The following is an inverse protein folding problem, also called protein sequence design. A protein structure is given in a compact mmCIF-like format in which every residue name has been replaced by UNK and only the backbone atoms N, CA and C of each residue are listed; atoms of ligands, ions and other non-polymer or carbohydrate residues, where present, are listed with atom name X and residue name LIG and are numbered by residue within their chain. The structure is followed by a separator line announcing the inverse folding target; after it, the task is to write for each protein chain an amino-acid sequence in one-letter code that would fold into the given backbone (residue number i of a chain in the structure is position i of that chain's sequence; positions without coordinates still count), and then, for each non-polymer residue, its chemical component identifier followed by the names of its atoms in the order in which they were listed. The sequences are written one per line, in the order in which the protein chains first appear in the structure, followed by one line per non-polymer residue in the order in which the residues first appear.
data_IF_233773620364
#
_entry.id   IF_233773620364
#
_cell.length_a   1.000
_cell.length_b   1.000
_cell.length_c   1.000
_cell.angle_alpha   90.00
_cell.angle_beta   90.00
_cell.angle_gamma   90.00
#
_symmetry.space_group_name_H-M   'P 1'
#
loop_
_entity.id
_entity.type
_entity.pdbx_description
1 polymer ?
#
# COMPACT_ATOMS: atom_id res chain seq x y z
N UNK A 1 16.04 38.80 7.28
CA UNK A 1 14.72 39.11 6.38
C UNK A 1 14.66 38.28 5.04
N UNK A 2 14.89 37.29 5.13
CA UNK A 2 14.90 35.82 4.39
C UNK A 2 13.87 34.83 5.01
N UNK A 3 13.01 34.99 6.03
CA UNK A 3 12.70 33.36 6.65
C UNK A 3 10.97 33.61 6.97
N UNK A 4 10.07 33.87 5.74
CA UNK A 4 8.68 33.64 6.12
C UNK A 4 7.61 33.17 4.93
N UNK A 5 8.40 31.95 3.85
CA UNK A 5 7.43 31.51 2.96
C UNK A 5 7.58 30.35 2.82
N UNK A 6 7.57 29.15 3.70
CA UNK A 6 7.29 27.70 3.22
C UNK A 6 6.31 27.54 4.46
N UNK A 7 5.24 27.76 4.41
CA UNK A 7 3.51 27.47 4.97
C UNK A 7 4.07 26.00 3.91
N UNK A 8 4.31 24.72 5.45
CA UNK A 8 3.56 23.33 4.42
C UNK A 8 2.71 23.83 4.07
N UNK A 9 2.06 23.22 3.21
CA UNK A 9 0.75 23.20 2.46
C UNK A 9 -0.30 21.88 3.02
N UNK A 10 -0.57 21.83 4.47
CA UNK A 10 -1.54 21.30 5.03
C UNK A 10 -3.19 20.64 3.99
N UNK A 11 -2.85 20.11 3.25
CA UNK A 11 -3.90 19.41 2.37
C UNK A 11 -4.77 19.39 3.58
N UNK A 12 -5.86 20.34 3.56
CA UNK A 12 -7.11 20.54 4.35
C UNK A 12 -8.21 19.13 4.23
N UNK A 13 -8.45 18.58 4.59
CA UNK A 13 -9.19 17.17 4.76
C UNK A 13 -10.82 17.96 4.50
N UNK A 14 -11.03 19.32 4.26
CA UNK A 14 -12.21 19.90 4.68
C UNK A 14 -13.00 19.07 3.55
N UNK A 15 -14.42 19.22 3.30
CA UNK A 15 -15.38 18.56 2.90
C UNK A 15 -15.07 19.44 1.63
N UNK A 16 -15.24 20.66 1.02
CA UNK A 16 -14.56 21.33 0.00
C UNK A 16 -13.41 20.56 -0.97
N UNK A 17 -12.49 20.06 -0.10
CA UNK A 17 -11.28 19.53 -0.59
C UNK A 17 -11.25 18.16 -0.90
N UNK A 18 -12.26 17.38 -0.41
CA UNK A 18 -13.00 16.32 -0.61
C UNK A 18 -13.57 16.50 -1.92
N UNK A 19 -14.77 17.24 -1.68
CA UNK A 19 -15.43 17.36 -3.13
C UNK A 19 -14.94 17.34 -4.22
N UNK A 20 -13.85 18.18 -4.42
CA UNK A 20 -13.38 18.38 -5.44
C UNK A 20 -12.11 17.53 -6.05
N UNK A 21 -11.43 16.43 -4.77
CA UNK A 21 -10.66 15.26 -5.16
C UNK A 21 -11.74 14.05 -5.75
N UNK A 22 -13.02 14.53 -5.34
CA UNK A 22 -13.70 12.93 -5.82
C UNK A 22 -14.18 13.17 -7.22
N UNK A 23 -14.29 14.55 -7.24
CA UNK A 23 -15.02 14.51 -8.35
C UNK A 23 -13.65 15.16 -9.74
N UNK A 24 -12.41 14.88 -9.74
CA UNK A 24 -11.58 15.41 -10.09
C UNK A 24 -10.12 14.24 -10.35
N UNK A 25 -10.00 13.66 -9.19
CA UNK A 25 -8.53 12.75 -8.99
C UNK A 25 -8.95 11.69 -9.54
N UNK A 26 -8.65 10.83 -10.48
CA UNK A 26 -8.45 9.74 -11.08
C UNK A 26 -8.82 8.88 -10.65
N UNK A 27 -7.68 8.82 -9.35
CA UNK A 27 -8.20 7.16 -8.51
C UNK A 27 -9.38 7.42 -7.98
N UNK A 28 -9.80 8.10 -7.38
CA UNK A 28 -11.36 8.00 -6.70
C UNK A 28 -12.36 8.15 -7.98
N UNK A 29 -12.40 8.75 -8.97
CA UNK A 29 -13.10 8.84 -9.93
C UNK A 29 -13.47 7.20 -10.16
N UNK A 30 -12.21 6.59 -10.66
CA UNK A 30 -12.11 5.16 -10.73
C UNK A 30 -12.93 4.19 -9.73
N UNK A 31 -12.62 4.35 -8.38
CA UNK A 31 -13.27 4.07 -7.22
C UNK A 31 -14.70 4.63 -7.26
N UNK A 32 -15.20 5.45 -7.28
CA UNK A 32 -16.83 5.59 -7.45
C UNK A 32 -17.37 4.93 -8.64
N UNK A 33 -16.64 4.61 -9.80
CA UNK A 33 -17.39 4.10 -10.85
C UNK A 33 -17.96 2.75 -10.94
N UNK A 34 -19.31 2.69 -11.21
CA UNK A 34 -20.02 1.98 -11.18
C UNK A 34 -19.49 0.33 -12.76
N UNK A 35 -18.40 1.11 -13.13
CA UNK A 35 -17.68 -0.38 -13.56
C UNK A 35 -16.45 -0.57 -12.95
N UNK A 36 -16.06 0.05 -12.21
CA UNK A 36 -14.86 -0.17 -11.32
C UNK A 36 -14.02 -1.29 -10.80
N UNK A 37 -14.86 -3.01 -10.56
CA UNK A 37 -14.56 -4.28 -10.55
C UNK A 37 -13.48 -4.35 -11.84
N UNK A 38 -14.88 -4.39 -13.19
CA UNK A 38 -14.42 -4.49 -14.49
C UNK A 38 -12.99 -4.10 -14.88
N UNK A 39 -12.66 -2.49 -14.06
CA UNK A 39 -11.62 -1.84 -14.77
C UNK A 39 -10.30 -1.96 -13.64
N UNK A 40 -10.61 -2.21 -12.59
CA UNK A 40 -9.89 -2.72 -11.96
C UNK A 40 -9.18 -3.97 -11.80
N UNK A 41 -10.21 -5.34 -12.09
CA UNK A 41 -9.67 -6.43 -12.10
C UNK A 41 -8.46 -6.75 -13.45
N UNK A 42 -9.30 -5.84 -14.72
CA UNK A 42 -8.44 -6.14 -15.85
C UNK A 42 -7.08 -5.12 -15.91
N UNK A 43 -7.17 -3.85 -15.06
CA UNK A 43 -5.91 -3.74 -15.66
C UNK A 43 -4.96 -3.79 -14.50
N UNK A 44 -5.63 -4.61 -13.22
CA UNK A 44 -4.58 -5.45 -12.16
C UNK A 44 -3.74 -6.72 -13.14
N UNK A 45 -4.79 -7.36 -14.03
CA UNK A 45 -3.80 -8.58 -14.45
C UNK A 45 -3.07 -8.22 -15.69
N UNK A 46 -3.39 -6.96 -16.78
CA UNK A 46 -2.89 -7.02 -17.48
C UNK A 46 -1.16 -5.96 -17.17
N UNK A 47 -1.70 -5.37 -16.29
CA UNK A 47 -0.20 -4.35 -16.02
C UNK A 47 0.56 -4.48 -14.57
N UNK A 48 -0.13 -4.90 -13.75
CA UNK A 48 0.41 -4.89 -12.28
C UNK A 48 0.72 -6.05 -11.88
N UNK A 49 0.10 -7.01 -11.95
CA UNK A 49 0.58 -8.35 -11.45
C UNK A 49 1.53 -8.89 -12.10
N UNK A 50 1.63 -8.70 -14.09
CA UNK A 50 3.15 -9.13 -14.57
C UNK A 50 4.03 -7.44 -14.43
N UNK A 51 3.50 -7.08 -13.95
CA UNK A 51 4.81 -5.63 -13.97
C UNK A 51 4.77 -5.11 -15.43
N UNK A 52 4.26 -5.20 -15.97
CA UNK A 52 3.75 -4.62 -17.23
C UNK A 52 4.21 -3.06 -17.49
N UNK A 53 4.99 -2.41 -17.55
CA UNK A 53 5.56 -0.86 -18.03
C UNK A 53 4.27 -0.32 -18.84
N UNK A 54 4.24 -0.85 -20.18
CA UNK A 54 3.56 -0.47 -21.63
C UNK A 54 3.09 -1.74 -22.47
N UNK A 55 1.81 -1.13 -23.04
CA UNK A 55 1.44 -2.38 -23.97
C UNK A 55 0.80 -1.88 -25.56
N UNK A 56 0.57 -2.93 -26.34
CA UNK A 56 0.42 -2.05 -27.36
C UNK A 56 -0.93 -1.80 -27.87
N UNK A 57 -1.84 -1.28 -28.10
CA UNK A 57 -2.92 -0.92 -28.88
C UNK A 57 -3.67 -2.52 -28.82
N UNK A 58 -2.99 -2.89 -30.41
CA UNK A 58 -3.54 -4.33 -30.29
C UNK A 58 -3.97 -5.56 -29.20
N UNK A 59 -2.90 -5.78 -28.98
CA UNK A 59 -2.57 -6.21 -27.65
C UNK A 59 -3.19 -6.45 -26.69
N UNK A 60 -3.94 -4.90 -26.16
CA UNK A 60 -4.76 -4.54 -24.83
C UNK A 60 -6.05 -4.59 -25.38
N UNK A 61 -7.05 -4.28 -26.92
CA UNK A 61 -8.04 -4.41 -27.01
C UNK A 61 -8.38 -6.09 -27.18
N UNK A 62 -7.57 -6.75 -28.03
CA UNK A 62 -7.70 -8.20 -27.44
C UNK A 62 -7.72 -8.87 -26.02
N UNK A 63 -7.00 -8.40 -25.52
CA UNK A 63 -6.77 -9.01 -23.95
C UNK A 63 -8.14 -8.14 -23.30
N UNK A 64 -8.79 -7.11 -23.39
CA UNK A 64 -9.87 -6.70 -23.17
C UNK A 64 -11.77 -7.33 -23.75
N UNK A 65 -11.67 -7.34 -25.01
CA UNK A 65 -12.23 -8.47 -25.71
C UNK A 65 -12.42 -9.83 -24.82
N UNK A 66 -11.41 -10.39 -24.73
CA UNK A 66 -11.71 -11.21 -24.03
C UNK A 66 -12.14 -11.38 -23.04
N UNK A 67 -11.98 -10.90 -21.64
CA UNK A 67 -12.68 -10.50 -20.83
C UNK A 67 -13.96 -10.13 -20.71
N UNK A 68 -14.25 -9.22 -21.56
CA UNK A 68 -15.52 -8.95 -21.74
C UNK A 68 -16.55 -10.07 -22.01
N UNK A 69 -15.89 -10.80 -23.22
CA UNK A 69 -16.43 -11.76 -23.57
C UNK A 69 -16.77 -12.78 -22.36
N UNK A 70 -15.66 -12.97 -21.89
CA UNK A 70 -15.97 -14.34 -19.94
C UNK A 70 -17.16 -13.36 -19.78
N UNK A 71 -17.29 -11.85 -19.13
CA UNK A 71 -17.84 -11.11 -18.43
C UNK A 71 -19.56 -11.54 -18.95
N UNK A 72 -19.64 -11.21 -20.34
CA UNK A 72 -20.95 -11.20 -20.74
C UNK A 72 -21.55 -12.80 -20.61
N UNK A 73 -20.88 -13.60 -20.75
CA UNK A 73 -20.94 -15.44 -20.25
C UNK A 73 -21.57 -15.24 -19.54
N UNK A 74 -21.21 -15.15 -18.21
CA UNK A 74 -21.10 -14.93 -16.70
C UNK A 74 -22.55 -14.19 -16.31
N UNK A 75 -22.34 -12.93 -16.73
CA UNK A 75 -23.49 -12.08 -16.48
C UNK A 75 -24.65 -11.75 -17.05
N UNK A 76 -24.48 -12.20 -18.22
CA UNK A 76 -25.86 -11.80 -19.46
C UNK A 76 -24.77 -10.98 -20.49
N UNK A 77 -25.34 -10.76 -21.53
CA UNK A 77 -25.18 -10.44 -22.86
C UNK A 77 -25.46 -9.16 -22.72
N UNK A 78 -25.95 -8.38 -21.93
CA UNK A 78 -26.01 -6.93 -22.08
C UNK A 78 -24.99 -6.22 -20.91
N UNK A 79 -24.68 -7.02 -20.63
CA UNK A 79 -22.98 -6.89 -19.67
C UNK A 79 -22.11 -5.77 -20.53
N UNK A 80 -21.81 -4.69 -20.00
CA UNK A 80 -20.43 -4.45 -20.21
C UNK A 80 -20.32 -3.87 -21.82
N UNK A 81 -21.29 -3.37 -22.72
CA UNK A 81 -22.25 -3.57 -24.08
C UNK A 81 -21.33 -3.05 -25.15
N UNK A 82 -20.20 -1.96 -24.36
CA UNK A 82 -19.06 -1.48 -25.83
C UNK A 82 -18.08 -2.48 -26.01
N UNK A 83 -17.22 -1.79 -27.31
CA UNK A 83 -16.26 -2.58 -27.60
C UNK A 83 -15.58 -2.63 -26.94
N UNK A 84 -14.35 -3.22 -26.86
CA UNK A 84 -13.05 -2.89 -25.81
C UNK A 84 -12.55 -1.54 -26.10
N UNK A 85 -12.30 -1.64 -27.99
CA UNK A 85 -11.35 -0.26 -28.29
C UNK A 85 -12.83 1.09 -27.59
N UNK A 86 -13.61 1.26 -27.54
CA UNK A 86 -14.50 2.50 -26.68
C UNK A 86 -14.18 2.54 -24.90
N UNK A 87 -14.34 1.57 -24.47
CA UNK A 87 -13.80 1.22 -23.04
C UNK A 87 -12.30 1.79 -23.11
N UNK A 88 -11.29 1.47 -23.19
CA UNK A 88 -10.17 2.05 -23.63
C UNK A 88 -10.27 3.25 -24.06
N UNK A 89 -11.01 3.68 -25.03
CA UNK A 89 -10.66 5.34 -25.28
C UNK A 89 -11.42 5.80 -24.07
N UNK A 90 -12.82 5.79 -23.12
CA UNK A 90 -13.26 6.31 -22.22
C UNK A 90 -12.22 6.14 -21.36
N UNK A 91 -11.17 5.46 -20.87
CA UNK A 91 -10.27 5.61 -19.60
C UNK A 91 -9.01 6.11 -19.90
N UNK A 92 -8.96 6.60 -21.15
CA UNK A 92 -7.80 7.64 -21.77
C UNK A 92 -8.49 8.81 -21.49
N UNK A 93 -9.94 9.37 -21.28
CA UNK A 93 -10.10 10.23 -21.91
C UNK A 93 -9.93 11.48 -20.25
N UNK A 94 -9.73 12.79 -20.43
CA UNK A 94 -9.50 13.73 -19.91
C UNK A 94 -10.14 13.96 -18.59
N UNK A 95 -11.72 13.20 -18.28
CA UNK A 95 -12.44 13.35 -17.18
C UNK A 95 -11.52 11.73 -16.09
N UNK A 96 -11.33 10.63 -17.07
CA UNK A 96 -11.30 9.38 -16.37
C UNK A 96 -9.22 9.21 -15.71
N UNK A 97 -8.81 9.63 -17.17
CA UNK A 97 -7.07 9.51 -17.33
C UNK A 97 -6.95 8.48 -16.53
N UNK A 98 -7.04 7.27 -16.74
CA UNK A 98 -7.07 5.87 -16.05
C UNK A 98 -6.15 5.72 -16.76
N UNK A 99 -5.88 5.80 -18.23
CA UNK A 99 -4.58 5.08 -18.69
C UNK A 99 -3.85 6.15 -19.65
N UNK A 100 -3.12 6.09 -19.86
CA UNK A 100 -2.44 7.42 -20.98
C UNK A 100 -2.13 6.41 -22.54
N UNK A 101 -3.09 7.37 -23.73
CA UNK A 101 -2.38 6.81 -24.96
C UNK A 101 -1.24 7.59 -25.57
N UNK A 102 -0.09 7.17 -26.19
CA UNK A 102 0.86 7.49 -26.84
C UNK A 102 1.12 7.01 -27.62
N UNK A 103 2.10 7.94 -28.62
CA UNK A 103 2.60 7.14 -30.31
C UNK A 103 4.37 6.54 -29.63
N UNK A 104 4.88 5.26 -30.31
CA UNK A 104 6.57 5.61 -29.92
C UNK A 104 7.10 6.76 -30.99
N UNK A 105 8.15 7.57 -30.95
CA UNK A 105 8.61 7.95 -31.72
C UNK A 105 9.01 6.94 -33.40
N UNK A 106 8.60 8.08 -34.36
CA UNK A 106 8.70 7.06 -35.37
C UNK A 106 7.96 5.93 -36.21
N UNK A 107 6.87 5.63 -35.32
CA UNK A 107 5.66 4.27 -35.60
C UNK A 107 4.41 5.03 -35.38
N UNK A 108 3.44 4.70 -36.36
CA UNK A 108 1.97 4.88 -36.13
C UNK A 108 1.20 4.25 -35.30
N UNK A 109 2.05 3.36 -34.10
CA UNK A 109 1.73 2.48 -33.37
C UNK A 109 1.26 2.74 -31.69
N UNK A 110 -0.02 2.93 -32.00
CA UNK A 110 -0.52 3.15 -30.53
C UNK A 110 0.14 2.53 -28.79
N UNK A 111 0.64 2.82 -27.93
CA UNK A 111 0.78 2.16 -27.12
C UNK A 111 0.22 2.79 -25.56
N UNK A 112 -0.14 1.62 -24.59
CA UNK A 112 -0.68 1.77 -23.75
C UNK A 112 0.06 2.31 -22.30
N UNK A 113 0.15 3.44 -21.11
CA UNK A 113 0.82 2.65 -19.77
C UNK A 113 -0.69 3.12 -18.85
N UNK A 114 -0.28 2.61 -17.56
CA UNK A 114 -1.12 2.91 -16.21
C UNK A 114 -0.54 4.09 -15.98
N UNK A 115 -1.52 4.93 -15.32
CA UNK A 115 -1.29 6.14 -14.94
C UNK A 115 -0.88 5.87 -12.92
N UNK A 116 0.22 6.67 -12.64
CA UNK A 116 0.30 6.64 -11.50
C UNK A 116 -1.04 6.86 -10.26
N UNK A 117 -2.03 7.68 -10.76
CA UNK A 117 -3.64 7.28 -9.81
C UNK A 117 -4.16 6.35 -9.93
N UNK A 118 -4.47 5.41 -10.97
CA UNK A 118 -4.69 4.25 -10.86
C UNK A 118 -4.01 3.50 -10.58
N UNK A 119 -2.84 3.09 -10.97
CA UNK A 119 -2.10 1.88 -9.73
C UNK A 119 -1.96 2.57 -8.27
N UNK A 120 -2.33 3.82 -8.32
CA UNK A 120 -2.49 3.79 -6.45
C UNK A 120 -4.01 3.59 -6.21
N UNK A 121 -5.06 3.46 -6.49
CA UNK A 121 -6.71 2.83 -6.81
C UNK A 121 -6.22 1.68 -6.78
N UNK A 122 -5.64 0.97 -7.85
CA UNK A 122 -5.63 -0.73 -7.56
C UNK A 122 -4.62 -1.25 -6.11
N UNK A 123 -3.65 -0.71 -5.85
CA UNK A 123 -3.23 -0.74 -4.15
C UNK A 123 -3.91 -0.89 -3.26
N UNK A 124 -4.66 0.44 -2.78
CA UNK A 124 -5.51 0.25 -2.47
C UNK A 124 -6.37 -0.69 -2.46
N UNK A 125 -7.43 -1.12 -3.39
CA UNK A 125 -8.40 -2.29 -3.26
C UNK A 125 -7.31 -3.74 -3.09
N UNK A 126 -6.46 -3.77 -3.87
CA UNK A 126 -5.47 -4.78 -3.16
C UNK A 126 -5.23 -5.23 -1.58
N UNK A 127 -5.49 -3.84 -0.72
CA UNK A 127 -4.81 -3.75 0.64
C UNK A 127 -6.14 -4.01 1.12
N UNK A 128 -7.37 -4.25 0.25
CA UNK A 128 -8.95 -4.40 1.35
C UNK A 128 -8.83 -6.11 1.25
N UNK A 129 -8.06 -6.85 0.38
CA UNK A 129 -7.82 -8.20 -0.10
C UNK A 129 -6.97 -8.46 0.91
N UNK A 130 -5.89 -8.14 1.12
CA UNK A 130 -4.53 -8.07 1.97
C UNK A 130 -4.44 -7.43 3.55
N UNK A 131 -4.69 -8.17 4.43
CA UNK A 131 -4.32 -8.12 5.62
C UNK A 131 -5.04 -8.01 6.55
N UNK A 132 -5.32 -9.37 6.74
CA UNK A 132 -5.47 -10.15 8.36
C UNK A 132 -4.65 -9.96 9.19
N UNK A 133 -3.45 -9.74 8.81
CA UNK A 133 -2.25 -10.54 10.10
C UNK A 133 -0.91 -9.31 9.64
N UNK A 134 -1.17 -7.97 9.59
CA UNK A 134 0.27 -7.49 9.52
C UNK A 134 0.44 -6.99 10.65
N UNK A 135 -0.14 -7.21 11.79
CA UNK A 135 0.13 -7.35 13.42
C UNK A 135 1.07 -8.19 13.66
N UNK A 136 1.43 -9.10 13.18
CA UNK A 136 2.88 -9.90 13.27
C UNK A 136 4.28 -9.98 13.14
N UNK A 137 4.42 -8.83 12.25
CA UNK A 137 6.11 -8.51 12.53
C UNK A 137 6.57 -7.82 13.13
N UNK A 138 5.74 -6.75 13.45
CA UNK A 138 6.15 -5.73 14.70
C UNK A 138 6.07 -6.48 16.37
N UNK A 139 4.78 -7.46 16.02
CA UNK A 139 4.63 -8.59 17.26
C UNK A 139 6.10 -9.45 17.08
N UNK A 140 6.72 -10.21 16.20
CA UNK A 140 7.71 -11.17 16.29
C UNK A 140 8.73 -10.18 16.62
N UNK A 141 9.12 -9.58 16.01
CA UNK A 141 10.48 -8.24 16.50
C UNK A 141 10.19 -8.14 17.98
N UNK A 142 9.04 -7.36 18.33
CA UNK A 142 8.86 -7.59 19.90
C UNK A 142 9.25 -8.27 20.36
N UNK A 143 8.33 -9.49 19.86
CA UNK A 143 8.45 -11.11 20.91
C UNK A 143 10.13 -11.42 20.69
N UNK A 144 10.91 -11.20 19.55
CA UNK A 144 12.32 -11.66 19.75
C UNK A 144 13.16 -10.63 20.12
N UNK A 145 13.13 -9.54 20.51
CA UNK A 145 13.31 -8.61 21.21
C UNK A 145 13.10 -8.67 22.99
N UNK A 146 11.83 -9.33 23.18
CA UNK A 146 11.44 -9.61 24.75
C UNK A 146 12.78 -10.93 24.87
N UNK A 147 12.55 -11.77 24.34
CA UNK A 147 13.11 -13.05 24.32
C UNK A 147 14.69 -12.57 23.99
N UNK A 148 15.13 -11.85 24.11
CA UNK A 148 16.63 -11.51 23.77
C UNK A 148 17.03 -10.75 25.53
N UNK A 149 15.66 -9.94 25.57
CA UNK A 149 15.92 -9.46 26.66
C UNK A 149 15.55 -10.15 28.00
N UNK A 150 14.88 -11.12 27.62
CA UNK A 150 15.10 -12.09 28.98
C UNK A 150 15.74 -13.22 28.75
N UNK A 151 16.63 -13.70 27.48
CA UNK A 151 17.84 -14.05 27.75
C UNK A 151 19.00 -13.77 27.89
N UNK A 152 19.43 -12.54 28.22
CA UNK A 152 20.35 -11.22 28.42
C UNK A 152 20.11 -10.95 29.95
N UNK A 153 18.87 -11.29 30.34
CA UNK A 153 18.27 -10.71 32.17
C UNK A 153 18.85 -12.64 32.73
N UNK A 154 18.43 -13.01 31.94
CA UNK A 154 18.72 -14.22 32.29
C UNK A 154 19.61 -15.32 32.48
N UNK A 155 21.09 -14.78 31.68
CA UNK A 155 21.99 -15.25 31.59
C UNK A 155 22.90 -15.37 32.72
N UNK A 156 22.90 -16.68 33.47
CA UNK A 156 23.10 -16.62 34.25
C UNK A 156 24.94 -17.68 34.05
N UNK A 157 25.50 -17.02 33.20
CA UNK A 157 27.22 -17.94 32.84
C UNK A 157 27.63 -16.19 32.44
N UNK A 158 28.83 -15.91 33.69
CA UNK A 158 28.95 -14.91 33.86
C UNK A 158 30.49 -14.89 32.44
N UNK A 159 30.83 -15.93 31.66
CA UNK A 159 31.65 -15.83 31.05
C UNK A 159 30.98 -15.83 29.64
N UNK A 160 29.89 -15.71 29.01
CA UNK A 160 29.15 -15.72 28.05
C UNK A 160 28.80 -13.77 27.86
N UNK A 161 28.24 -13.45 28.85
CA UNK A 161 28.09 -11.78 29.32
C UNK A 161 28.78 -11.36 29.23
N UNK A 162 30.05 -11.33 29.79
CA UNK A 162 31.81 -10.92 29.56
C UNK A 162 31.79 -10.66 27.82
N UNK A 163 31.65 -12.23 26.97
CA UNK A 163 32.01 -11.84 25.78
C UNK A 163 31.26 -11.29 24.99
N UNK A 164 29.65 -10.47 25.27
CA UNK A 164 29.05 -9.64 24.63
C UNK A 164 29.24 -8.49 24.74
N UNK A 165 29.64 -8.49 26.10
CA UNK A 165 29.78 -7.39 26.59
C UNK A 165 31.17 -6.68 25.61
N UNK A 166 32.08 -7.85 25.74
CA UNK A 166 33.55 -7.31 25.15
C UNK A 166 33.25 -7.29 23.42
N UNK A 167 32.65 -7.59 22.64
CA UNK A 167 31.93 -7.47 21.87
C UNK A 167 31.16 -5.71 21.25
N UNK A 168 30.40 -5.63 22.13
CA UNK A 168 29.53 -4.06 22.09
C UNK A 168 30.80 -2.94 22.51
N UNK A 169 31.87 -3.44 23.39
CA UNK A 169 32.62 -2.60 23.43
C UNK A 169 33.79 -2.60 22.45
N UNK A 170 34.21 -3.29 21.18
CA UNK A 170 35.05 -3.67 20.44
C UNK A 170 34.22 -2.82 19.15
N UNK A 171 32.76 -2.86 19.15
CA UNK A 171 31.79 -2.31 18.39
C UNK A 171 31.90 -0.79 18.40
N UNK A 172 31.91 -0.52 19.65
CA UNK A 172 32.13 0.99 20.52
C UNK A 172 33.17 2.15 19.60
N UNK A 173 34.26 0.83 20.07
CA UNK A 173 35.79 1.63 20.06
C UNK A 173 35.83 2.06 18.64
N UNK A 174 35.49 1.07 18.01
CA UNK A 174 35.53 1.10 16.04
C UNK A 174 35.07 2.27 15.90
N UNK A 175 34.01 2.83 16.62
CA UNK A 175 32.97 4.02 16.46
C UNK A 175 33.38 4.99 16.80
N UNK A 176 34.04 5.08 17.56
CA UNK A 176 34.79 5.94 18.53
C UNK A 176 35.80 6.12 17.58
N UNK A 177 36.96 5.52 17.19
CA UNK A 177 38.41 5.73 16.08
C UNK A 177 38.04 6.17 15.49
N UNK A 178 36.62 5.70 14.21
CA UNK A 178 36.26 6.37 13.37
C UNK A 178 35.49 7.65 13.40
N UNK A 179 34.95 8.30 14.54
CA UNK A 179 35.03 9.89 14.95
C UNK A 179 36.08 10.53 15.11
N UNK A 180 36.74 9.66 15.98
CA UNK A 180 38.09 10.71 16.56
C UNK A 180 39.28 10.73 15.45
N UNK A 181 38.87 10.29 14.05
CA UNK A 181 39.67 10.22 12.74
C UNK A 181 38.97 11.28 11.88
N UNK A 182 38.07 12.22 12.61
CA UNK A 182 37.10 12.56 11.48
C UNK A 182 35.84 12.42 11.02
N UNK A 183 35.92 11.18 10.66
CA UNK A 183 34.76 10.55 9.86
C UNK A 183 33.68 10.48 10.92
N UNK A 184 33.21 11.60 10.78
CA UNK A 184 31.30 11.46 11.37
C UNK A 184 30.58 10.74 10.35
N UNK A 185 29.72 9.96 10.55
CA UNK A 185 28.64 9.61 9.81
C UNK A 185 27.45 10.24 10.26
N UNK A 186 27.66 11.50 9.86
CA UNK A 186 26.26 12.78 9.92
C UNK A 186 25.29 11.96 8.90
N UNK A 187 24.14 11.99 8.92
CA UNK A 187 22.90 12.36 8.48
C UNK A 187 22.75 13.72 7.25
N UNK A 188 23.36 13.36 6.17
CA UNK A 188 22.71 14.53 5.31
C UNK A 188 21.41 14.80 5.39
N UNK A 189 21.15 16.55 5.38
CA UNK A 189 20.35 17.34 5.13
C UNK A 189 18.75 16.06 4.16
N UNK A 190 19.16 15.16 3.18
CA UNK A 190 18.24 14.57 3.10
C UNK A 190 17.91 13.69 3.52
N UNK A 191 18.80 12.70 3.92
CA UNK A 191 18.79 11.51 4.87
C UNK A 191 17.61 11.46 5.63
N UNK A 192 18.28 12.74 6.43
CA UNK A 192 17.68 13.14 7.50
C UNK A 192 16.07 13.47 7.12
N UNK A 193 15.65 13.84 6.08
CA UNK A 193 14.51 14.05 5.81
C UNK A 193 13.62 13.11 5.34
N UNK A 194 14.05 12.33 4.59
CA UNK A 194 13.74 10.65 4.23
C UNK A 194 13.41 10.57 5.36
N UNK A 195 14.22 9.66 6.39
CA UNK A 195 14.28 9.38 7.94
C UNK A 195 12.77 10.41 8.69
N UNK A 196 12.50 11.02 8.38
CA UNK A 196 11.64 11.80 9.13
C UNK A 196 10.03 11.78 8.33
N UNK A 197 10.53 11.46 6.93
CA UNK A 197 9.12 11.31 6.46
C UNK A 197 8.79 9.59 6.82
N UNK A 198 9.63 9.07 6.88
CA UNK A 198 9.86 6.97 7.35
C UNK A 198 8.37 7.18 8.27
N UNK A 199 9.18 7.93 9.44
CA UNK A 199 8.99 7.75 10.58
C UNK A 199 7.48 8.09 10.84
N UNK A 200 7.02 9.74 9.49
CA UNK A 200 6.29 9.99 9.80
C UNK A 200 4.93 9.25 9.42
N UNK A 201 5.30 8.29 8.30
CA UNK A 201 4.36 7.28 7.85
C UNK A 201 4.26 6.12 9.07
N UNK A 202 5.15 5.35 9.21
CA UNK A 202 5.02 4.70 10.05
C UNK A 202 4.10 4.47 11.42
N UNK A 203 4.47 5.86 12.64
CA UNK A 203 3.59 6.32 13.66
C UNK A 203 2.24 6.75 12.76
N UNK A 204 1.73 7.06 11.67
CA UNK A 204 0.25 6.90 10.97
C UNK A 204 -0.49 5.47 11.12
N UNK A 205 0.28 4.54 10.66
CA UNK A 205 0.22 3.51 10.22
C UNK A 205 -0.07 2.52 11.63
N UNK A 206 0.93 2.61 12.84
CA UNK A 206 0.42 2.64 13.98
C UNK A 206 -0.90 2.65 14.91
N UNK A 207 -0.84 3.98 14.78
CA UNK A 207 -2.22 4.61 14.99
C UNK A 207 -3.75 3.60 14.14
N UNK A 208 -3.66 3.57 12.81
CA UNK A 208 -4.49 2.95 12.27
C UNK A 208 -4.30 1.31 12.71
N UNK A 209 -3.24 0.86 12.46
CA UNK A 209 -3.50 -0.51 12.95
C UNK A 209 -4.09 -0.76 14.60
N UNK A 210 -4.36 0.10 15.83
CA UNK A 210 -5.12 0.05 16.66
C UNK A 210 -6.69 0.11 16.63
N UNK A 211 -6.87 0.99 15.86
CA UNK A 211 -8.22 1.44 14.88
C UNK A 211 -8.84 -0.15 14.58
N UNK A 212 -7.74 -0.57 13.87
CA UNK A 212 -7.95 -1.92 13.42
C UNK A 212 -8.22 -3.49 14.39
N UNK A 213 -7.53 -3.07 15.56
CA UNK A 213 -7.16 -4.18 16.86
C UNK A 213 -8.44 -3.71 17.17
N UNK A 214 -9.08 -2.23 17.48
CA UNK A 214 -10.22 -2.65 18.19
C UNK A 214 -11.35 -3.33 17.04
N UNK A 215 -11.35 -2.51 15.92
CA UNK A 215 -12.17 -3.39 15.19
C UNK A 215 -12.35 -4.90 15.18
N UNK A 216 -11.29 -5.86 14.60
CA UNK A 216 -11.46 -6.84 14.76
C UNK A 216 -11.79 -7.60 16.20
N UNK A 217 -11.17 -6.62 17.56
CA UNK A 217 -11.80 -7.34 18.79
C UNK A 217 -13.38 -6.92 19.02
N UNK A 218 -13.93 -6.08 18.07
CA UNK A 218 -15.37 -5.99 18.56
C UNK A 218 -15.93 -6.93 17.53
N UNK A 219 -15.41 -7.76 16.39
CA UNK A 219 -15.78 -8.61 15.51
C UNK A 219 -16.19 -9.88 16.64
N UNK A 220 -14.95 -10.08 17.25
CA UNK A 220 -14.69 -11.52 17.86
C UNK A 220 -15.81 -11.54 18.90
N UNK A 221 -15.69 -10.27 20.01
CA UNK A 221 -16.36 -10.08 21.05
C UNK A 221 -18.08 -10.76 20.38
N UNK A 222 -18.64 -10.24 19.20
CA UNK A 222 -19.70 -10.58 18.59
C UNK A 222 -19.61 -12.05 17.93
N UNK A 223 -18.82 -12.83 17.58
CA UNK A 223 -19.30 -13.96 17.13
C UNK A 223 -19.09 -14.80 18.09
N UNK A 224 -18.60 -14.43 19.49
CA UNK A 224 -18.11 -15.54 20.97
C UNK A 224 -19.49 -15.41 21.09
N UNK A 225 -20.39 -14.00 21.18
CA UNK A 225 -21.52 -13.55 21.74
C UNK A 225 -22.70 -14.37 20.91
N UNK A 226 -22.19 -14.62 19.87
CA UNK A 226 -23.17 -15.20 18.80
C UNK A 226 -23.30 -17.01 19.00
N UNK A 227 -22.38 -17.17 19.74
CA UNK A 227 -22.38 -18.80 19.82
C UNK A 227 -22.52 -19.23 21.42
N UNK A 228 -22.75 -18.30 22.15
CA UNK A 228 -22.70 -18.46 23.59
C UNK A 228 -24.80 -18.24 23.54
N UNK A 229 -24.89 -17.70 23.01
CA UNK A 229 -26.29 -16.95 22.54
C UNK A 229 -27.30 -18.32 22.02
N UNK A 230 -26.25 -19.27 20.61
CA UNK A 230 -26.64 -20.32 19.97
C UNK A 230 -26.61 -21.82 21.04
N UNK A 231 -25.93 -21.33 22.25
CA UNK A 231 -25.32 -22.48 22.95
C UNK A 231 -26.42 -22.37 24.61
N UNK A 232 -27.74 -22.24 24.02
CA UNK A 232 -29.04 -22.91 25.34
C UNK A 232 -29.03 -24.50 24.95
N UNK A 233 -28.83 -24.91 25.00
CA UNK A 233 -28.98 -25.91 24.29
C UNK A 233 -28.82 -27.86 24.68
N UNK A 234 -28.04 -28.24 25.50
CA UNK A 234 -28.23 -29.11 26.00
C UNK A 234 -28.33 -28.85 27.96
N UNK A 235 -29.55 -28.76 28.57
CA UNK A 235 -28.93 -29.41 29.71
C UNK A 235 -29.59 -30.67 30.03
N UNK A 236 -28.85 -31.28 30.62
CA UNK A 236 -29.53 -32.85 31.05
C UNK A 236 -30.09 -32.29 32.35
#
# INVERSE_FOLDING_TARGET
MIESQRRSQTTSMDHTTLASLRDRHPAWRLLASPHAPLVASFLYRVFVAPNMRVISEADLVEALEDELFALREQLGADAYPKAAADYLNDWCAPDKGWLRKFYKPGTDEAQYDLTPATEKAIAWLQSLTERLFVGTESRLLTLFALLEQISAGTEVDPARRLEDLHRKRDELDAEIARVETGEVPLLDDTAVRDRFQQFQQLARELLADFREVEHNFRQLDRKVREKIALWEGSKG
#
